data_IF_558239204925
#
_entry.id   IF_558239204925
#
_cell.length_a   1.000
_cell.length_b   1.000
_cell.length_c   1.000
_cell.angle_alpha   90.00
_cell.angle_beta   90.00
_cell.angle_gamma   90.00
#
_symmetry.space_group_name_H-M   'P 1'
#
loop_
_entity.id
_entity.type
_entity.pdbx_description
1 polymer ?
#
# COMPACT_ATOMS: atom_id res chain seq x y z
N UNK A 1 -7.84 -15.16 0.61
CA UNK A 1 -7.19 -14.17 0.90
C UNK A 1 -6.19 -13.70 0.40
N UNK A 2 -5.56 -12.33 0.10
CA UNK A 2 -3.85 -11.95 0.13
C UNK A 2 -3.26 -11.05 0.78
N UNK A 3 -2.39 -11.76 1.20
CA UNK A 3 -1.21 -11.13 1.93
C UNK A 3 -0.56 -9.99 0.95
N UNK A 4 -0.19 -8.81 1.05
CA UNK A 4 0.65 -8.17 0.39
C UNK A 4 1.78 -7.25 1.57
N UNK A 5 2.36 -6.67 0.58
CA UNK A 5 3.85 -5.82 0.63
C UNK A 5 4.06 -4.73 -0.37
N UNK A 6 3.99 -3.29 0.38
CA UNK A 6 4.03 -2.14 -0.58
C UNK A 6 5.32 -1.41 0.10
N UNK A 7 6.44 -1.35 -0.64
CA UNK A 7 7.31 -0.40 -0.53
C UNK A 7 7.63 1.15 -1.31
N UNK A 8 7.92 1.71 -0.32
CA UNK A 8 8.53 3.06 -0.62
C UNK A 8 10.21 2.98 -0.88
N UNK A 9 10.00 3.18 -2.27
CA UNK A 9 11.44 3.15 -2.92
C UNK A 9 12.17 4.16 -2.21
N UNK A 10 11.89 5.58 -1.71
CA UNK A 10 12.75 6.70 -1.06
C UNK A 10 13.52 6.26 -0.11
N UNK A 11 13.22 5.52 0.85
CA UNK A 11 13.27 5.01 2.05
C UNK A 11 13.90 3.43 2.22
N UNK A 12 13.01 2.60 1.15
CA UNK A 12 12.72 1.21 1.09
C UNK A 12 12.37 0.67 2.64
N UNK A 13 11.13 1.42 3.32
CA UNK A 13 10.26 1.32 4.69
C UNK A 13 9.07 0.63 3.55
N UNK A 14 8.63 -0.32 4.11
CA UNK A 14 7.62 -1.31 3.80
C UNK A 14 6.10 -0.92 4.87
N UNK A 15 5.15 -1.24 4.30
CA UNK A 15 4.12 -1.87 4.79
C UNK A 15 2.97 -2.95 4.23
N UNK A 16 2.99 -3.85 4.96
CA UNK A 16 2.22 -5.59 4.85
C UNK A 16 0.53 -5.17 5.29
N UNK A 17 0.01 -5.28 3.84
CA UNK A 17 -1.32 -5.60 4.31
C UNK A 17 -2.43 -6.57 4.11
N UNK A 18 -3.72 -6.66 4.19
CA UNK A 18 -4.46 -8.45 3.72
C UNK A 18 -5.52 -7.88 2.99
N UNK A 19 -5.79 -8.15 2.11
CA UNK A 19 -7.13 -7.94 1.50
C UNK A 19 -7.49 -9.17 0.74
N UNK A 20 -8.73 -9.00 1.05
CA UNK A 20 -10.39 -10.24 -0.38
C UNK A 20 -10.04 -9.57 -1.50
N UNK A 21 -10.07 -8.33 -1.75
CA UNK A 21 -10.04 -7.79 -3.13
C UNK A 21 -8.63 -7.86 -3.84
N UNK A 22 -8.62 -7.70 -5.49
CA UNK A 22 -7.13 -8.14 -5.72
C UNK A 22 -6.52 -6.90 -5.55
N UNK A 23 -5.23 -7.43 -5.85
CA UNK A 23 -3.94 -6.45 -5.23
C UNK A 23 -4.21 -4.71 -5.71
N UNK A 24 -4.48 -5.34 -6.80
CA UNK A 24 -4.50 -3.96 -8.10
C UNK A 24 -5.48 -2.74 -7.24
N UNK A 25 -6.75 -3.32 -7.32
CA UNK A 25 -7.77 -1.95 -6.50
C UNK A 25 -7.45 -2.01 -4.85
N UNK A 26 -7.02 -2.61 -3.95
CA UNK A 26 -6.48 -2.56 -2.96
C UNK A 26 -5.63 -1.54 -2.66
N UNK A 27 -4.27 -1.85 -3.90
CA UNK A 27 -3.54 0.14 -3.87
C UNK A 27 -4.03 0.66 -4.34
N UNK A 28 -4.96 0.84 -5.31
CA UNK A 28 -5.51 2.08 -5.69
C UNK A 28 -6.06 2.90 -4.80
N UNK A 29 -7.07 1.96 -3.74
CA UNK A 29 -7.85 2.99 -2.68
C UNK A 29 -6.24 3.24 -1.75
N UNK A 30 -5.55 2.81 -1.50
CA UNK A 30 -4.36 3.38 -0.36
C UNK A 30 -3.69 4.56 -1.28
N UNK A 31 -3.75 4.57 -2.58
CA UNK A 31 -3.25 5.81 -3.41
C UNK A 31 -3.92 6.64 -3.71
N UNK A 32 -5.51 6.59 -4.00
CA UNK A 32 -6.51 7.40 -3.90
C UNK A 32 -6.50 8.43 -2.14
N UNK A 33 -8.41 8.11 -2.17
CA UNK A 33 -8.97 8.30 -1.25
C UNK A 33 -8.80 7.98 0.24
N UNK A 34 -8.12 6.67 0.41
CA UNK A 34 -7.81 6.50 1.84
C UNK A 34 -6.53 7.19 2.93
N UNK A 35 -5.50 7.83 1.85
CA UNK A 35 -4.91 8.34 2.37
C UNK A 35 -5.14 10.10 2.24
N UNK A 36 -6.52 10.12 2.43
CA UNK A 36 -6.45 11.54 2.58
C UNK A 36 -7.67 10.91 3.90
N UNK A 37 -8.52 10.04 4.08
CA UNK A 37 -8.97 9.47 5.26
C UNK A 37 -8.34 9.24 6.01
N UNK A 38 -7.31 8.80 6.23
CA UNK A 38 -6.44 8.25 7.50
C UNK A 38 -5.13 8.53 7.55
N UNK A 39 -5.28 9.13 9.00
CA UNK A 39 -3.95 9.75 9.35
C UNK A 39 -2.70 8.90 10.12
N UNK A 40 -2.10 7.64 9.21
CA UNK A 40 -1.06 6.78 9.18
C UNK A 40 -0.07 6.72 8.90
N UNK A 41 1.12 6.26 9.84
CA UNK A 41 2.45 6.42 9.00
C UNK A 41 2.36 6.61 7.59
N UNK A 42 1.91 5.35 6.99
CA UNK A 42 1.93 4.97 5.74
C UNK A 42 1.27 6.12 4.78
N UNK A 43 0.24 5.95 4.93
CA UNK A 43 -0.16 7.49 3.94
C UNK A 43 0.27 8.90 4.44
N UNK A 44 1.08 9.13 5.67
CA UNK A 44 1.28 10.66 5.38
C UNK A 44 2.68 10.13 4.61
N UNK A 45 3.67 9.00 4.44
CA UNK A 45 4.59 8.86 3.15
C UNK A 45 3.59 8.79 1.99
N UNK A 46 2.34 8.47 1.36
CA UNK A 46 2.42 8.32 0.25
C UNK A 46 1.77 9.49 0.08
N UNK A 47 1.16 10.70 0.96
CA UNK A 47 1.03 11.94 0.41
C UNK A 47 2.38 12.80 0.54
N UNK A 48 3.69 12.46 1.24
CA UNK A 48 4.61 13.22 1.25
C UNK A 48 5.57 12.70 -0.42
N UNK A 49 5.26 11.65 -0.42
CA UNK A 49 6.20 11.08 -1.57
C UNK A 49 5.35 11.25 -2.72
N UNK A 50 4.46 10.93 -3.27
CA UNK A 50 3.39 10.67 -4.30
C UNK A 50 3.19 9.26 -4.64
N UNK A 51 2.30 8.59 -5.58
CA UNK A 51 2.20 7.45 -5.44
C UNK A 51 3.01 6.76 -6.56
N UNK A 52 3.28 7.61 -7.08
CA UNK A 52 4.66 6.87 -7.75
C UNK A 52 6.28 6.55 -7.66
N UNK A 53 6.22 6.71 -6.16
CA UNK A 53 7.38 6.26 -5.28
C UNK A 53 6.82 4.94 -4.59
N UNK A 54 5.76 4.24 -4.54
CA UNK A 54 5.22 3.01 -4.23
C UNK A 54 5.00 2.06 -4.99
N UNK A 55 5.71 0.74 -4.73
CA UNK A 55 5.85 -0.36 -5.61
C UNK A 55 4.66 -1.41 -4.65
N UNK A 56 3.81 -2.55 -5.53
CA UNK A 56 3.23 -3.36 -4.47
C UNK A 56 3.52 -4.63 -5.11
N UNK A 57 3.78 -5.72 -4.12
CA UNK A 57 3.57 -7.52 -4.44
C UNK A 57 3.35 -8.36 -3.56
N UNK A 58 2.88 -9.30 -3.91
CA UNK A 58 1.95 -10.52 -3.20
C UNK A 58 2.86 -11.18 -2.01
N UNK A 59 3.02 -10.98 -1.20
CA UNK A 59 4.24 -12.21 -0.50
C UNK A 59 3.15 -13.46 -0.03
N UNK A 60 2.06 -13.45 -0.15
CA UNK A 60 1.43 -14.87 0.56
C UNK A 60 -0.12 -15.04 -0.04
N UNK A 61 -0.36 -16.23 -0.61
CA UNK A 61 -1.98 -16.30 -0.83
C UNK A 61 -2.52 -17.41 0.24
N UNK A 62 -2.95 -17.52 1.23
CA UNK A 62 -3.21 -18.28 2.26
C UNK A 62 -4.18 -19.30 1.39
N UNK A 63 -4.19 -20.70 1.86
CA UNK A 63 -4.84 -21.44 1.10
C UNK A 63 -6.71 -21.52 0.99
#
# INVERSE_FOLDING_TARGET
MIIYKITCIVNNKVYIGQTSETLKQRFSRHMGYQKEEHDTKFYRAVRKYGRDKFYKRITEIPW
#
